data_IF_268464103563
#
_entry.id   IF_268464103563
#
_cell.length_a   1.000
_cell.length_b   1.000
_cell.length_c   1.000
_cell.angle_alpha   90.00
_cell.angle_beta   90.00
_cell.angle_gamma   90.00
#
_symmetry.space_group_name_H-M   'P 1'
#
loop_
_entity.id
_entity.type
_entity.pdbx_description
1 polymer ?
#
# COMPACT_ATOMS: atom_id res chain seq x y z
N UNK A 1 35.28 11.39 6.37
CA UNK A 1 33.91 10.05 6.56
C UNK A 1 33.06 10.15 6.12
N UNK A 2 32.18 9.41 4.85
CA UNK A 2 31.26 9.33 4.01
C UNK A 2 30.38 8.44 4.98
N UNK A 3 29.30 9.32 5.38
CA UNK A 3 27.52 8.89 6.50
C UNK A 3 26.91 8.45 5.01
N UNK A 4 27.22 7.36 4.61
CA UNK A 4 25.66 6.45 4.10
C UNK A 4 24.67 6.94 4.71
N UNK A 5 24.04 7.65 4.09
CA UNK A 5 22.42 8.07 4.72
C UNK A 5 21.86 6.45 3.97
N UNK A 6 21.36 5.74 5.00
CA UNK A 6 20.33 4.92 4.28
C UNK A 6 18.88 5.76 4.06
N UNK A 7 18.67 5.30 2.58
CA UNK A 7 17.20 6.08 2.54
C UNK A 7 15.66 5.68 2.94
N UNK A 8 15.31 6.26 3.56
CA UNK A 8 13.92 5.99 3.94
C UNK A 8 13.52 4.93 3.33
N UNK A 9 12.67 3.97 4.06
CA UNK A 9 11.56 3.47 3.45
C UNK A 9 10.51 4.28 2.74
N UNK A 10 9.58 3.83 1.41
CA UNK A 10 8.82 4.37 1.21
C UNK A 10 7.49 3.73 1.23
N UNK A 11 6.68 4.00 1.97
CA UNK A 11 5.53 3.62 1.92
C UNK A 11 4.54 4.01 1.25
N UNK A 12 3.71 3.59 0.34
CA UNK A 12 2.45 4.25 -0.50
C UNK A 12 1.09 3.57 -0.16
N UNK A 13 0.31 4.56 0.40
CA UNK A 13 -1.06 4.47 0.85
C UNK A 13 -1.75 5.00 -0.51
N UNK A 14 -2.54 3.91 -0.81
CA UNK A 14 -3.82 4.58 -1.48
C UNK A 14 -4.94 4.45 -0.92
N UNK A 15 -5.29 5.43 -0.81
CA UNK A 15 -6.32 6.38 0.26
C UNK A 15 -7.73 6.40 -0.30
N UNK A 16 -9.23 5.94 0.14
CA UNK A 16 -10.11 7.01 -0.41
C UNK A 16 -10.98 7.13 0.34
N UNK A 17 -10.79 8.86 0.45
CA UNK A 17 -11.38 9.83 1.35
C UNK A 17 -13.12 9.28 1.76
N UNK A 18 -13.57 8.20 0.89
CA UNK A 18 -15.40 7.89 1.69
C UNK A 18 -15.11 7.00 2.32
N UNK A 19 -14.20 6.70 2.46
CA UNK A 19 -13.80 5.09 3.60
C UNK A 19 -13.41 5.26 4.81
N UNK A 20 -13.87 4.87 5.69
CA UNK A 20 -13.96 5.30 7.45
C UNK A 20 -12.52 4.14 7.51
N UNK A 21 -12.62 2.68 6.51
CA UNK A 21 -10.89 2.50 7.11
C UNK A 21 -9.70 3.09 6.60
N UNK A 22 -10.24 3.90 5.25
CA UNK A 22 -8.40 4.10 5.20
C UNK A 22 -8.63 5.21 5.61
N UNK A 23 -9.51 6.20 6.31
CA UNK A 23 -9.27 7.24 7.13
C UNK A 23 -8.35 6.55 8.62
N UNK A 24 -8.53 6.02 8.87
CA UNK A 24 -8.12 4.91 10.08
C UNK A 24 -6.79 5.03 9.90
N UNK A 25 -6.80 4.00 8.60
CA UNK A 25 -5.23 3.64 8.42
C UNK A 25 -4.43 4.52 7.88
N UNK A 26 -4.99 5.99 7.46
CA UNK A 26 -3.78 7.48 7.78
C UNK A 26 -3.29 7.63 8.71
N UNK A 27 -4.94 7.80 9.59
CA UNK A 27 -4.80 8.19 10.99
C UNK A 27 -3.14 7.41 11.69
N UNK A 28 -4.00 5.77 11.60
CA UNK A 28 -2.43 5.26 12.21
C UNK A 28 -1.08 5.47 11.82
N UNK A 29 -0.48 5.31 10.03
CA UNK A 29 0.31 5.75 10.25
C UNK A 29 0.99 7.24 10.13
N UNK A 30 0.12 8.17 10.74
CA UNK A 30 0.55 9.74 10.83
C UNK A 30 0.97 9.95 12.04
N UNK A 31 -0.14 9.06 13.10
CA UNK A 31 0.13 9.28 14.96
C UNK A 31 0.37 8.04 15.76
N UNK A 32 0.17 6.72 15.25
CA UNK A 32 0.25 5.75 16.06
C UNK A 32 1.76 6.03 16.50
N UNK A 33 2.04 5.47 17.81
CA UNK A 33 3.10 5.17 18.73
C UNK A 33 4.78 4.80 18.23
N UNK A 34 3.53 3.54 17.32
CA UNK A 34 4.47 2.60 16.20
C UNK A 34 5.16 3.26 15.52
N UNK A 35 4.34 3.91 14.64
CA UNK A 35 4.75 4.83 13.19
C UNK A 35 5.71 5.66 13.50
N UNK A 36 5.57 6.55 14.91
CA UNK A 36 7.05 7.73 15.04
C UNK A 36 7.84 6.81 15.88
N UNK A 37 8.03 5.35 16.30
CA UNK A 37 9.27 4.84 16.69
C UNK A 37 10.19 4.70 14.71
N UNK A 38 9.58 5.03 14.02
CA UNK A 38 10.31 4.61 12.90
C UNK A 38 10.53 5.96 11.76
N UNK A 39 11.33 5.30 10.92
CA UNK A 39 11.88 6.19 10.15
C UNK A 39 11.62 5.55 8.19
N UNK A 40 10.07 6.22 8.07
CA UNK A 40 9.57 6.22 7.05
C UNK A 40 9.50 7.46 6.16
N UNK A 41 9.30 7.05 4.47
CA UNK A 41 8.52 8.60 3.54
C UNK A 41 7.26 7.91 3.68
N UNK A 42 5.93 8.68 3.83
CA UNK A 42 4.53 8.16 3.88
C UNK A 42 4.20 9.04 2.30
N UNK A 43 3.78 8.37 1.05
CA UNK A 43 3.11 9.04 0.11
C UNK A 43 1.47 8.42 -0.21
N UNK A 44 0.80 9.12 0.26
CA UNK A 44 -0.60 9.05 -0.14
C UNK A 44 -1.30 9.73 -1.33
N UNK A 45 -1.59 8.42 -1.84
CA UNK A 45 -2.45 8.23 -3.40
C UNK A 45 -4.19 8.21 -3.20
N UNK A 46 -4.50 9.41 -3.13
CA UNK A 46 -5.57 9.30 -3.18
C UNK A 46 -6.82 8.71 -4.52
N UNK A 47 -8.05 8.31 -4.52
CA UNK A 47 -8.61 7.75 -5.34
C UNK A 47 -9.10 9.35 -6.10
N UNK A 48 -9.19 8.95 -7.85
CA UNK A 48 -9.33 7.95 -8.37
C UNK A 48 -7.70 7.44 -8.90
N UNK A 49 -7.01 7.74 -8.32
CA UNK A 49 -5.79 7.57 -8.88
C UNK A 49 -5.41 6.23 -8.72
N UNK A 50 -4.44 5.16 -9.53
CA UNK A 50 -4.11 3.98 -9.70
C UNK A 50 -2.80 3.79 -9.69
N UNK A 51 -2.55 2.65 -8.77
CA UNK A 51 -1.00 2.30 -9.50
C UNK A 51 -0.82 2.20 -11.37
N UNK A 52 0.26 2.49 -11.77
CA UNK A 52 0.79 1.89 -12.64
C UNK A 52 0.79 0.50 -13.39
N UNK A 53 0.59 -0.07 -14.24
CA UNK A 53 0.88 -1.34 -14.74
C UNK A 53 2.04 -2.50 -14.07
N UNK A 54 3.27 -1.44 -14.37
CA UNK A 54 4.08 -1.86 -13.49
C UNK A 54 4.16 -2.25 -12.02
N UNK A 55 3.70 -0.96 -11.46
CA UNK A 55 3.64 -1.15 -9.77
C UNK A 55 2.21 -1.93 -9.18
N UNK A 56 1.21 -2.31 -10.02
CA UNK A 56 0.48 -3.31 -9.58
C UNK A 56 0.99 -4.77 -10.07
N UNK A 57 1.87 -5.20 -11.15
CA UNK A 57 2.66 -6.37 -11.12
C UNK A 57 3.33 -6.61 -9.63
N UNK A 58 4.57 -5.45 -9.14
CA UNK A 58 5.13 -5.58 -8.29
C UNK A 58 4.03 -5.83 -6.97
N UNK A 59 3.16 -5.30 -6.89
CA UNK A 59 2.06 -5.17 -5.34
C UNK A 59 1.76 -6.56 -5.56
N UNK A 60 1.51 -7.20 -6.60
CA UNK A 60 0.79 -8.71 -6.58
C UNK A 60 1.82 -9.56 -6.77
N UNK A 61 3.38 -9.34 -6.59
CA UNK A 61 4.68 -9.79 -6.19
C UNK A 61 4.51 -10.07 -5.11
N UNK A 62 4.36 -8.98 -4.17
CA UNK A 62 4.37 -8.38 -2.64
C UNK A 62 3.65 -9.26 -2.03
N UNK A 63 1.65 -9.44 -2.29
CA UNK A 63 1.36 -9.92 -1.59
C UNK A 63 0.73 -11.48 -2.42
N UNK A 64 1.17 -11.65 -3.28
CA UNK A 64 1.04 -13.11 -4.13
C UNK A 64 0.20 -13.19 -5.15
N UNK A 65 0.39 -13.82 -6.27
CA UNK A 65 0.20 -13.09 -7.50
C UNK A 65 -1.19 -14.13 -7.77
N UNK A 66 -1.77 -15.39 -6.58
CA UNK A 66 -3.14 -15.76 -6.55
C UNK A 66 -3.80 -14.99 -6.22
N UNK A 67 -3.51 -13.65 -5.65
CA UNK A 67 -4.61 -13.15 -4.67
C UNK A 67 -5.17 -11.85 -5.39
N UNK A 68 -4.48 -11.78 -6.65
CA UNK A 68 -5.05 -10.67 -7.67
C UNK A 68 -6.61 -10.25 -7.39
N UNK A 69 -7.61 -11.26 -7.15
CA UNK A 69 -9.17 -10.62 -6.65
C UNK A 69 -9.01 -9.82 -5.58
N UNK A 70 -7.94 -10.26 -4.47
CA UNK A 70 -8.14 -9.34 -2.95
C UNK A 70 -7.71 -8.00 -3.53
N UNK A 71 -7.11 -7.29 -4.26
CA UNK A 71 -6.69 -6.32 -5.19
C UNK A 71 -7.56 -5.70 -5.49
N UNK A 72 -7.83 -6.21 -6.84
CA UNK A 72 -8.67 -6.08 -7.20
C UNK A 72 -10.12 -6.86 -7.63
N UNK A 73 -11.07 -6.89 -6.84
CA UNK A 73 -12.01 -7.62 -7.14
C UNK A 73 -12.66 -7.98 -8.54
N UNK A 74 -13.20 -9.16 -8.67
CA UNK A 74 -13.68 -9.78 -10.10
C UNK A 74 -12.39 -9.63 -11.16
N UNK A 75 -11.04 -9.39 -10.97
CA UNK A 75 -9.72 -9.73 -11.94
C UNK A 75 -9.35 -11.33 -11.61
N UNK A 76 -9.15 -12.16 -12.84
CA UNK A 76 -9.14 -13.38 -12.33
C UNK A 76 -7.03 -13.77 -12.57
N UNK A 77 -6.83 -12.58 -13.31
CA UNK A 77 -5.26 -12.38 -13.94
C UNK A 77 -4.84 -11.11 -13.32
N UNK A 78 -3.45 -11.13 -13.53
CA UNK A 78 -3.15 -9.83 -13.64
C UNK A 78 -3.11 -8.72 -14.88
N UNK A 79 -3.40 -9.49 -16.03
CA UNK A 79 -3.44 -9.04 -17.06
C UNK A 79 -5.03 -8.56 -16.88
N UNK A 80 -5.96 -9.37 -16.40
CA UNK A 80 -7.38 -8.43 -16.07
C UNK A 80 -7.65 -7.38 -14.99
N UNK A 81 -6.54 -7.43 -14.29
CA UNK A 81 -6.57 -6.56 -13.06
C UNK A 81 -6.28 -5.03 -14.04
N UNK A 82 -4.83 -5.07 -14.45
CA UNK A 82 -4.72 -3.96 -15.59
C UNK A 82 -5.50 -3.62 -16.57
N UNK A 83 -6.11 -3.91 -17.45
CA UNK A 83 -7.23 -3.56 -17.98
C UNK A 83 -8.60 -3.00 -17.39
N UNK A 84 -9.28 -3.69 -15.93
CA UNK A 84 -9.96 -2.95 -15.07
C UNK A 84 -9.54 -1.66 -15.04
N UNK A 85 -8.34 -1.35 -14.28
CA UNK A 85 -8.16 -0.23 -13.91
C UNK A 85 -7.51 1.05 -15.08
N UNK A 86 -7.11 0.29 -16.00
CA UNK A 86 -6.84 1.26 -16.85
C UNK A 86 -7.88 1.59 -18.12
N UNK A 87 -9.18 0.77 -17.74
CA UNK A 87 -10.71 0.76 -17.92
C UNK A 87 -11.26 1.94 -17.58
N UNK A 88 -10.43 2.40 -16.35
CA UNK A 88 -11.52 3.65 -15.46
C UNK A 88 -12.31 3.16 -14.47
N UNK A 89 -12.03 1.53 -14.57
CA UNK A 89 -12.75 1.21 -13.04
C UNK A 89 -11.88 0.72 -11.84
N UNK A 90 -11.35 2.25 -11.78
CA UNK A 90 -10.29 2.49 -10.38
C UNK A 90 -11.24 2.18 -9.09
N UNK A 91 -12.63 2.40 -9.06
CA UNK A 91 -13.06 2.22 -7.84
C UNK A 91 -13.28 0.59 -7.41
N UNK A 92 -13.07 -0.25 -8.02
CA UNK A 92 -13.18 -1.22 -8.05
C UNK A 92 -12.22 -1.90 -6.89
N UNK A 93 -10.48 -1.25 -7.45
CA UNK A 93 -9.29 -1.67 -6.31
C UNK A 93 -9.16 -1.21 -4.68
N UNK A 94 -9.33 -2.30 -4.13
CA UNK A 94 -10.01 -1.97 -2.97
C UNK A 94 -8.94 -1.18 -2.25
N UNK A 95 -9.48 0.05 -1.37
CA UNK A 95 -8.80 0.81 -0.53
C UNK A 95 -9.34 0.45 0.83
N UNK A 96 -8.12 0.88 1.89
CA UNK A 96 -7.01 1.42 1.83
C UNK A 96 -5.58 -0.15 1.47
N UNK A 97 -5.25 0.46 0.85
CA UNK A 97 -3.99 -0.39 -0.05
C UNK A 97 -2.60 0.20 0.43
N UNK A 98 -1.79 -0.64 1.42
CA UNK A 98 -0.63 0.01 2.33
C UNK A 98 0.74 -1.27 1.48
N UNK A 99 1.43 -0.25 0.89
CA UNK A 99 2.56 -0.94 -0.26
C UNK A 99 4.04 0.00 0.80
N UNK A 100 4.68 -1.35 1.15
CA UNK A 100 6.25 -1.21 1.35
C UNK A 100 7.03 -1.85 -0.19
N UNK A 101 7.44 -0.87 -0.88
CA UNK A 101 8.36 -1.07 -2.20
C UNK A 101 9.63 -1.26 -1.18
N UNK A 102 10.58 -1.02 -0.26
CA UNK A 102 11.52 -1.12 -0.05
C UNK A 102 11.86 -2.52 0.61
N UNK A 103 10.74 -3.22 1.47
CA UNK A 103 11.05 -4.23 1.82
C UNK A 103 10.10 -5.50 1.18
N UNK A 104 8.97 -5.00 0.09
CA UNK A 104 8.53 -5.98 -0.55
C UNK A 104 7.43 -6.21 -0.03
N UNK A 105 6.44 -5.41 0.85
CA UNK A 105 5.34 -6.10 1.15
C UNK A 105 4.38 -5.43 1.57
N UNK A 106 3.06 -5.70 1.33
CA UNK A 106 1.64 -4.83 0.92
C UNK A 106 0.78 -5.56 1.96
N UNK A 107 -0.37 -4.45 2.15
CA UNK A 107 -1.56 -5.37 3.19
C UNK A 107 -2.44 -4.04 2.51
N UNK A 108 -3.72 -5.05 2.28
CA UNK A 108 -4.67 -4.92 1.39
C UNK A 108 -6.11 -4.88 2.33
N UNK A 109 -6.53 -3.42 2.32
CA UNK A 109 -7.60 -3.48 3.36
C UNK A 109 -7.43 -3.11 4.68
N UNK A 110 -8.52 -2.68 5.25
CA UNK A 110 -8.71 -1.73 6.55
C UNK A 110 -7.67 -2.63 7.70
N UNK A 111 -6.88 -4.01 7.67
CA UNK A 111 -6.51 -4.29 9.13
C UNK A 111 -5.30 -3.51 9.54
N UNK A 112 -5.86 -2.97 11.00
CA UNK A 112 -4.81 -2.05 11.47
C UNK A 112 -3.74 -3.29 11.92
N UNK A 113 -3.90 -4.30 12.49
CA UNK A 113 -3.31 -5.04 12.67
C UNK A 113 -2.31 -5.56 12.33
N UNK A 114 -2.60 -5.47 10.55
CA UNK A 114 -1.50 -5.91 9.66
C UNK A 114 -0.70 -4.87 9.37
N UNK A 115 -1.08 -3.76 9.35
CA UNK A 115 -0.54 -2.16 9.18
C UNK A 115 0.44 -2.04 10.20
N UNK A 116 0.12 -2.58 11.60
CA UNK A 116 1.43 -2.32 12.98
C UNK A 116 2.45 -3.36 12.69
N UNK A 117 1.98 -4.52 12.48
CA UNK A 117 3.10 -5.44 11.95
C UNK A 117 3.90 -4.90 10.98
N UNK A 118 3.42 -4.70 9.96
CA UNK A 118 4.10 -3.57 8.90
C UNK A 118 5.52 -2.93 9.21
N UNK A 119 4.28 -1.87 10.35
CA UNK A 119 5.60 -1.05 10.64
C UNK A 119 6.47 -1.38 11.24
N UNK A 120 6.35 -2.65 12.09
CA UNK A 120 6.97 -3.05 12.96
C UNK A 120 8.15 -3.32 12.25
N UNK A 121 8.39 -4.07 11.05
CA UNK A 121 9.75 -4.29 10.28
C UNK A 121 10.44 -3.18 9.61
N UNK A 122 10.22 -2.30 9.54
CA UNK A 122 10.32 -0.97 9.67
C UNK A 122 12.12 -0.47 10.51
N UNK A 123 12.48 0.07 9.96
CA UNK A 123 13.59 0.99 10.70
C UNK A 123 13.47 1.62 11.80
N UNK A 124 13.82 1.67 12.90
CA UNK A 124 13.63 2.37 14.44
C UNK A 124 13.96 3.74 13.76
N UNK A 125 13.40 4.70 14.56
CA UNK A 125 14.11 6.40 14.21
C UNK A 125 15.25 6.41 15.95
#
# INVERSE_FOLDING_TARGET
>A
MFRFHKTLDVLTLFHAPASTASKRILETLRSSPTAHKKSFELDVVEAPTVPTPTQLSSILDFIGKNRVAEVVPGARSEGDAVRMLSGGEAGRMVRPLLVDWNNGRAVVGGDEGAVLRLLETLPGN
#
